data_IF_162690020758
#
_entry.id   IF_162690020758
#
_cell.length_a   1.000
_cell.length_b   1.000
_cell.length_c   1.000
_cell.angle_alpha   90.00
_cell.angle_beta   90.00
_cell.angle_gamma   90.00
#
_symmetry.space_group_name_H-M   'P 1'
#
loop_
_entity.id
_entity.type
_entity.pdbx_description
1 polymer ?
#
# COMPACT_ATOMS: atom_id res chain seq x y z
N UNK A 1 -3.22 36.72 13.26
CA UNK A 1 -3.60 36.11 13.06
C UNK A 1 -2.67 34.70 12.15
N UNK A 2 -3.63 33.45 13.04
CA UNK A 2 -2.93 32.14 12.86
C UNK A 2 -3.60 31.81 11.20
N UNK A 3 -2.96 31.17 10.28
CA UNK A 3 -3.80 30.87 8.48
C UNK A 3 -3.69 29.83 8.92
N UNK A 4 -4.88 28.91 8.95
CA UNK A 4 -5.37 27.34 8.66
C UNK A 4 -5.12 27.46 7.25
N UNK A 5 -3.77 26.37 7.13
CA UNK A 5 -3.55 26.09 5.27
C UNK A 5 -3.69 24.82 5.27
N UNK A 6 -5.22 25.29 4.46
CA UNK A 6 -5.62 23.57 3.95
C UNK A 6 -5.00 22.46 3.42
N UNK A 7 -4.13 21.51 4.19
CA UNK A 7 -3.68 20.35 3.61
C UNK A 7 -4.38 19.86 2.56
N UNK A 8 -4.01 19.49 1.13
CA UNK A 8 -4.75 18.39 0.08
C UNK A 8 -4.43 17.00 0.43
N UNK A 9 -5.50 16.55 0.25
CA UNK A 9 -5.38 14.64 0.50
C UNK A 9 -5.21 14.08 -1.05
N UNK A 10 -4.91 13.04 -1.02
CA UNK A 10 -4.74 12.11 -1.94
C UNK A 10 -4.84 10.74 -1.32
N UNK A 11 -5.67 10.13 -2.52
CA UNK A 11 -5.99 8.48 -2.48
C UNK A 11 -5.00 7.91 -2.55
N UNK A 12 -4.95 6.42 -1.66
CA UNK A 12 -3.84 5.54 -2.18
C UNK A 12 -4.75 4.55 -1.87
N UNK A 13 -4.58 3.95 -3.65
CA UNK A 13 -5.09 2.82 -3.66
C UNK A 13 -3.97 0.99 -3.95
N UNK A 14 -4.27 0.35 -2.84
CA UNK A 14 -3.94 -1.07 -3.02
C UNK A 14 -4.99 -1.88 -3.48
N UNK A 15 -4.16 -2.77 -5.22
CA UNK A 15 -4.14 -3.69 -5.09
C UNK A 15 -3.60 -5.02 -5.32
N UNK A 16 -4.51 -6.32 -5.02
CA UNK A 16 -3.95 -7.43 -4.77
C UNK A 16 -3.69 -8.11 -5.87
N UNK A 17 -2.55 -8.77 -6.86
CA UNK A 17 -3.01 -9.81 -7.95
C UNK A 17 -2.20 -10.65 -8.05
N UNK A 18 -2.43 -11.38 -8.42
CA UNK A 18 -1.49 -13.20 -9.21
C UNK A 18 -2.28 -13.95 -9.33
N UNK A 19 -1.61 -15.24 -8.88
CA UNK A 19 -2.18 -16.47 -8.95
C UNK A 19 -2.65 -16.71 -7.20
N UNK A 20 -2.43 -16.36 -6.11
CA UNK A 20 -2.60 -16.60 -4.43
C UNK A 20 -3.43 -15.33 -4.16
N UNK A 21 -3.67 -15.34 -2.71
CA UNK A 21 -4.09 -14.16 -1.79
C UNK A 21 -2.92 -13.56 -0.78
N UNK A 22 -2.74 -12.58 -0.10
CA UNK A 22 -1.93 -12.24 1.09
C UNK A 22 -2.58 -11.16 1.61
N UNK A 23 -2.02 -10.40 2.40
CA UNK A 23 -2.62 -9.21 3.10
C UNK A 23 -1.78 -8.21 2.79
N UNK A 24 -2.26 -6.95 3.21
CA UNK A 24 -1.36 -5.94 2.54
C UNK A 24 -1.64 -4.69 4.09
N UNK A 25 -1.47 -4.00 4.81
CA UNK A 25 -1.28 -3.72 5.88
C UNK A 25 -0.21 -2.28 5.72
N UNK A 26 -1.14 -1.15 5.86
CA UNK A 26 0.06 -0.11 6.64
C UNK A 26 0.43 -0.14 8.09
N UNK A 27 1.66 -0.56 8.14
CA UNK A 27 2.28 -0.13 9.43
C UNK A 27 1.55 0.67 10.66
N UNK A 28 1.18 1.98 10.21
CA UNK A 28 0.59 3.21 11.08
C UNK A 28 -0.43 2.95 11.23
N UNK A 29 -1.67 3.22 10.28
CA UNK A 29 -2.70 2.86 10.17
C UNK A 29 -3.82 3.32 8.82
N UNK A 30 -5.31 2.76 8.57
CA UNK A 30 -5.51 3.01 7.30
C UNK A 30 -5.94 2.10 6.50
N UNK A 31 -4.76 1.82 5.81
CA UNK A 31 -5.16 0.49 4.91
C UNK A 31 -4.85 -0.80 5.76
N UNK A 32 -6.21 -1.53 5.61
CA UNK A 32 -5.86 -3.21 5.69
C UNK A 32 -6.66 -3.89 4.75
N UNK A 33 -5.69 -3.83 3.42
CA UNK A 33 -6.29 -4.41 2.26
C UNK A 33 -6.68 -6.20 2.63
N UNK A 34 -6.68 -6.50 3.46
CA UNK A 34 -7.82 -7.38 3.77
C UNK A 34 -9.94 -7.11 3.22
N UNK A 35 -9.80 -6.35 4.32
CA UNK A 35 -11.57 -5.44 3.59
C UNK A 35 -11.18 -3.98 2.75
N UNK A 36 -10.19 -2.97 3.58
CA UNK A 36 -10.21 -1.73 2.96
C UNK A 36 -8.56 -1.51 2.29
N UNK A 37 -9.01 -1.08 0.66
CA UNK A 37 -7.82 -1.42 -0.04
C UNK A 37 -7.24 0.04 -0.29
N UNK A 38 -8.05 1.28 0.23
CA UNK A 38 -8.64 2.46 -0.25
C UNK A 38 -8.25 3.33 0.76
N UNK A 39 -7.78 3.97 0.94
CA UNK A 39 -7.25 5.24 1.99
C UNK A 39 -7.09 6.82 1.53
N UNK A 40 -7.58 7.67 2.30
CA UNK A 40 -6.78 8.83 1.51
C UNK A 40 -6.09 9.65 2.93
N UNK A 41 -4.83 9.93 2.09
CA UNK A 41 -3.43 10.89 3.23
C UNK A 41 -3.43 12.14 2.73
N UNK A 42 -2.61 12.92 4.08
CA UNK A 42 -2.76 14.00 3.57
C UNK A 42 -1.05 14.14 3.04
N UNK A 43 -1.14 15.49 2.20
CA UNK A 43 0.33 15.82 1.22
C UNK A 43 1.50 15.51 2.29
N UNK A 44 2.25 15.03 1.76
CA UNK A 44 3.70 14.53 2.20
C UNK A 44 3.30 13.23 3.61
N UNK A 45 2.35 13.12 3.50
CA UNK A 45 2.40 11.94 4.46
C UNK A 45 3.42 10.40 4.06
N UNK A 46 3.86 9.52 4.48
CA UNK A 46 4.50 8.29 4.69
C UNK A 46 3.78 7.34 5.07
N UNK A 47 3.29 6.63 3.59
CA UNK A 47 2.66 5.18 4.31
C UNK A 47 3.48 4.29 4.02
N UNK A 48 3.67 3.25 4.68
CA UNK A 48 4.15 2.04 5.03
C UNK A 48 4.04 0.58 5.07
N UNK A 49 4.28 0.02 3.57
CA UNK A 49 2.60 -1.20 3.14
C UNK A 49 3.79 -2.10 3.57
N UNK A 50 3.34 -3.24 4.24
CA UNK A 50 4.11 -4.24 4.24
C UNK A 50 2.95 -5.50 3.78
N UNK A 51 3.52 -6.41 3.06
CA UNK A 51 2.71 -7.77 2.29
C UNK A 51 2.79 -8.76 2.62
N UNK A 52 1.78 -9.40 3.49
CA UNK A 52 2.21 -10.83 3.98
C UNK A 52 1.32 -11.85 2.77
N UNK A 53 2.16 -12.64 2.70
CA UNK A 53 1.53 -13.68 2.18
C UNK A 53 0.61 -14.56 2.62
N UNK A 54 0.06 -15.37 2.33
CA UNK A 54 -0.97 -16.38 3.04
C UNK A 54 -0.37 -17.74 3.03
N UNK A 55 -0.37 -18.68 3.84
CA UNK A 55 0.36 -20.14 3.88
C UNK A 55 0.74 -20.96 2.39
N UNK A 56 -0.19 -20.14 1.48
CA UNK A 56 -0.24 -20.77 0.30
C UNK A 56 0.30 -20.37 -0.89
N UNK A 57 0.80 -18.51 -0.62
CA UNK A 57 1.80 -18.16 -1.30
C UNK A 57 2.82 -17.44 -0.84
N UNK A 58 3.78 -17.12 -2.14
CA UNK A 58 5.06 -16.05 -2.38
C UNK A 58 4.64 -14.61 -2.76
N UNK A 59 5.08 -13.81 -1.74
CA UNK A 59 4.94 -12.61 -2.39
C UNK A 59 6.28 -12.51 -3.21
N UNK A 60 5.41 -11.87 -4.58
CA UNK A 60 6.75 -11.60 -5.88
C UNK A 60 7.36 -10.59 -6.20
N UNK A 61 6.34 -8.96 -5.39
CA UNK A 61 7.21 -8.15 -5.27
C UNK A 61 5.92 -6.94 -5.88
N UNK A 62 6.32 -5.46 -5.01
CA UNK A 62 5.47 -4.23 -5.61
C UNK A 62 5.58 -4.35 -6.70
N UNK A 63 4.22 -3.42 -7.61
CA UNK A 63 4.31 -2.73 -8.55
C UNK A 63 5.30 -1.70 -8.64
N UNK A 64 5.95 -0.71 -9.40
CA UNK A 64 6.74 0.12 -9.98
C UNK A 64 6.84 1.71 -8.44
N UNK A 65 8.12 1.89 -8.01
CA UNK A 65 8.28 2.28 -7.33
C UNK A 65 8.30 1.70 -5.66
N UNK A 66 8.06 0.59 -5.62
CA UNK A 66 8.69 -0.24 -4.34
C UNK A 66 9.61 -1.41 -4.73
N UNK A 67 10.69 -1.72 -4.83
CA UNK A 67 11.32 -2.51 -5.66
C UNK A 67 11.48 -3.29 -4.49
N UNK A 68 11.25 -5.05 -4.98
CA UNK A 68 11.84 -6.02 -4.29
C UNK A 68 10.47 -6.21 -3.43
N UNK A 69 10.87 -7.21 -2.16
CA UNK A 69 10.03 -8.08 -1.29
C UNK A 69 10.19 -7.61 0.33
N UNK A 70 10.71 -6.47 0.39
CA UNK A 70 10.77 -5.43 1.57
C UNK A 70 9.35 -4.63 1.55
N UNK A 71 9.09 -4.05 3.10
CA UNK A 71 8.58 -2.96 2.94
C UNK A 71 7.88 -1.91 1.67
N UNK A 72 7.00 -1.19 1.36
CA UNK A 72 6.66 -0.40 0.20
C UNK A 72 6.42 1.23 1.27
N UNK A 73 7.31 2.10 1.08
CA UNK A 73 7.38 3.05 1.38
C UNK A 73 7.03 4.06 0.50
N UNK A 74 5.61 4.75 0.61
CA UNK A 74 5.22 5.57 -0.55
C UNK A 74 4.72 6.79 -0.01
N UNK A 75 5.43 7.69 -0.21
CA UNK A 75 5.28 9.34 -0.32
C UNK A 75 4.25 9.71 -0.66
N UNK A 76 3.06 10.38 -0.33
CA UNK A 76 1.94 11.17 -0.64
C UNK A 76 2.09 12.26 -1.38
N UNK A 77 2.13 12.65 -2.51
CA UNK A 77 2.26 14.10 -3.41
C UNK A 77 1.11 14.03 -4.68
N UNK A 78 0.55 12.58 -4.75
CA UNK A 78 0.05 12.74 -6.04
C UNK A 78 -1.21 11.33 -5.18
N UNK A 79 -2.68 11.18 -5.77
CA UNK A 79 -3.02 10.22 -5.70
C UNK A 79 -2.07 8.52 -6.64
N UNK A 80 -2.08 7.83 -5.78
CA UNK A 80 -1.07 6.92 -6.23
C UNK A 80 -2.20 5.17 -5.92
N UNK A 81 -1.38 4.60 -6.96
CA UNK A 81 -1.86 3.02 -7.17
C UNK A 81 -0.35 2.19 -6.94
N UNK A 82 -0.82 1.39 -5.97
CA UNK A 82 0.35 0.02 -5.75
C UNK A 82 -0.16 -1.53 -5.97
N UNK A 83 0.26 -1.81 -6.44
CA UNK A 83 0.09 -3.34 -6.95
C UNK A 83 1.25 -4.48 -5.84
N UNK A 84 0.38 -4.94 -4.89
CA UNK A 84 1.24 -6.32 -4.14
C UNK A 84 0.80 -7.59 -5.30
N UNK A 85 1.84 -8.54 -6.12
CA UNK A 85 1.39 -9.63 -6.29
C UNK A 85 1.76 -10.74 -5.52
N UNK A 86 0.92 -11.88 -5.32
CA UNK A 86 1.40 -13.14 -4.27
C UNK A 86 0.76 -14.27 -5.90
N UNK A 87 1.76 -14.71 -5.68
CA UNK A 87 1.71 -16.48 -6.52
C UNK A 87 1.83 -17.56 -5.59
N UNK A 88 0.99 -18.80 -6.44
CA UNK A 88 1.25 -19.47 -5.68
C UNK A 88 2.83 -20.26 -5.05
N UNK A 89 2.99 -20.94 -4.10
CA UNK A 89 4.73 -21.01 -4.16
C UNK A 89 4.03 -22.76 -4.95
N UNK A 90 5.42 -22.81 -5.60
CA UNK A 90 5.29 -24.49 -6.33
C UNK A 90 6.10 -24.94 -5.74
#
# INVERSE_FOLDING_TARGET
MATFKKIPSYLLTVVKAGTSTGTVVNSQVGIDCNADCTESYLNKTIVTLTATPNTTATFTGWSVGCTGKAACKVTMTVAKKRTATFNLWE
#
